data_IF_279756974946
#
_entry.id   IF_279756974946
#
_cell.length_a   1.000
_cell.length_b   1.000
_cell.length_c   1.000
_cell.angle_alpha   90.00
_cell.angle_beta   90.00
_cell.angle_gamma   90.00
#
_symmetry.space_group_name_H-M   'P 1'
#
loop_
_entity.id
_entity.type
_entity.pdbx_description
1 polymer ?
#
# COMPACT_ATOMS: atom_id res chain seq x y z
N UNK A 1 -10.63 2.77 -7.77
CA UNK A 1 -10.16 3.07 -8.63
C UNK A 1 -9.00 4.02 -8.58
N UNK A 2 -7.71 3.96 -8.57
CA UNK A 2 -6.46 5.25 -8.33
C UNK A 2 -6.28 5.93 -9.28
N UNK A 3 -6.56 7.29 -8.91
CA UNK A 3 -6.59 8.35 -9.87
C UNK A 3 -5.27 9.10 -9.87
N UNK A 4 -3.91 8.73 -10.86
CA UNK A 4 -2.94 9.32 -10.92
C UNK A 4 -3.32 10.80 -12.04
N UNK A 5 -2.91 12.22 -11.31
CA UNK A 5 -2.81 13.29 -12.27
C UNK A 5 -2.04 13.14 -13.06
N UNK A 6 -1.23 12.87 -14.27
CA UNK A 6 -0.20 12.69 -15.10
C UNK A 6 0.32 13.84 -15.54
N UNK A 7 -0.16 15.40 -15.23
CA UNK A 7 0.28 16.52 -15.42
C UNK A 7 0.24 17.69 -14.44
N UNK A 8 -0.12 16.75 -13.10
CA UNK A 8 0.39 17.23 -12.13
C UNK A 8 1.62 17.60 -11.40
N UNK A 9 1.82 18.67 -11.13
CA UNK A 9 3.34 18.28 -10.16
C UNK A 9 3.22 18.27 -8.60
N UNK A 10 4.17 17.70 -7.85
CA UNK A 10 4.08 17.82 -6.61
C UNK A 10 5.60 17.45 -5.49
N UNK A 11 5.72 18.16 -4.51
CA UNK A 11 6.82 18.92 -3.78
C UNK A 11 6.62 18.47 -2.62
N UNK A 12 7.26 17.95 -1.96
CA UNK A 12 8.34 17.12 -2.11
C UNK A 12 7.92 15.98 -3.46
N UNK A 13 8.79 15.32 -3.99
CA UNK A 13 8.66 14.15 -4.75
C UNK A 13 8.66 13.10 -3.90
N UNK A 14 7.48 12.08 -4.85
CA UNK A 14 7.93 10.68 -4.33
C UNK A 14 8.91 10.16 -4.10
N UNK A 15 9.99 10.48 -5.00
CA UNK A 15 11.56 9.73 -5.05
C UNK A 15 11.97 10.46 -3.53
N UNK A 16 11.88 11.87 -3.72
CA UNK A 16 12.70 12.69 -2.43
C UNK A 16 12.16 12.16 -1.10
N UNK A 17 10.37 11.96 -0.95
CA UNK A 17 9.74 11.16 0.45
C UNK A 17 10.74 9.84 0.32
N UNK A 18 10.86 9.09 -0.34
CA UNK A 18 11.27 7.89 -0.09
C UNK A 18 12.86 7.74 0.26
N UNK A 19 13.35 8.43 -0.49
CA UNK A 19 14.38 8.40 -0.08
C UNK A 19 14.89 9.11 1.30
N UNK A 20 14.08 10.18 1.74
CA UNK A 20 13.77 10.67 3.38
C UNK A 20 13.83 9.41 4.14
N UNK A 21 12.84 8.88 3.41
CA UNK A 21 12.61 7.74 4.62
C UNK A 21 13.22 6.64 4.68
N UNK A 22 14.06 6.66 3.80
CA UNK A 22 15.46 5.93 3.96
C UNK A 22 16.64 6.27 3.91
N UNK A 23 16.96 7.12 4.49
CA UNK A 23 17.86 8.03 4.73
C UNK A 23 19.28 7.48 3.28
N UNK A 24 18.76 7.80 2.07
CA UNK A 24 19.63 7.87 1.18
C UNK A 24 19.25 7.66 -0.38
N UNK A 25 20.13 7.44 -1.32
CA UNK A 25 19.63 7.05 -2.46
C UNK A 25 18.52 5.54 -2.59
N UNK A 26 17.93 5.52 -3.54
CA UNK A 26 16.76 4.45 -4.19
C UNK A 26 16.54 4.47 -5.33
N UNK A 27 16.45 2.97 -5.35
CA UNK A 27 15.67 2.90 -6.71
C UNK A 27 14.48 2.55 -6.99
N UNK A 28 13.76 2.68 -7.62
CA UNK A 28 11.96 2.79 -7.53
C UNK A 28 11.82 0.80 -8.18
N UNK A 29 11.69 -0.05 -7.63
CA UNK A 29 11.61 -1.09 -8.53
C UNK A 29 9.69 -1.06 -8.86
N UNK A 30 9.37 -0.71 -8.07
CA UNK A 30 7.72 -0.55 -8.73
C UNK A 30 6.41 -0.19 -7.50
N UNK A 31 5.23 -0.20 -7.76
CA UNK A 31 4.76 0.66 -6.91
C UNK A 31 3.25 0.12 -7.34
N UNK A 32 2.17 -0.45 -6.44
CA UNK A 32 0.91 -0.67 -6.23
C UNK A 32 0.12 0.79 -5.09
N UNK A 33 -1.06 0.59 -5.93
CA UNK A 33 -2.49 1.27 -4.53
C UNK A 33 -3.23 0.27 -4.37
N UNK A 34 -4.15 0.65 -3.14
CA UNK A 34 -5.46 0.42 -2.78
C UNK A 34 -5.80 1.36 -2.81
N UNK A 35 -7.34 1.75 -2.99
CA UNK A 35 -9.05 2.67 -3.19
C UNK A 35 -8.94 2.59 -1.49
N UNK A 36 -9.49 3.86 -1.24
CA UNK A 36 -10.13 3.98 0.51
C UNK A 36 -11.72 3.59 -0.17
N UNK A 37 -12.59 2.80 0.86
CA UNK A 37 -13.90 2.85 0.62
C UNK A 37 -14.55 4.16 0.66
N UNK A 38 -14.16 4.90 1.28
CA UNK A 38 -14.28 6.42 1.56
C UNK A 38 -13.85 7.22 0.41
N UNK A 39 -12.83 6.79 -0.17
CA UNK A 39 -12.40 7.91 -1.05
C UNK A 39 -11.61 8.80 -0.76
N UNK A 40 -11.33 9.01 0.53
CA UNK A 40 -10.92 10.38 1.14
C UNK A 40 -9.12 9.98 0.78
N UNK A 41 -8.74 8.85 1.52
CA UNK A 41 -7.22 8.74 1.05
C UNK A 41 -6.55 8.22 0.27
N UNK A 42 -5.64 8.60 -0.16
CA UNK A 42 -4.35 7.73 -1.27
C UNK A 42 -3.77 6.95 -0.44
N UNK A 43 -3.60 5.47 -0.98
CA UNK A 43 -2.85 3.93 -0.15
C UNK A 43 -2.09 4.02 -0.84
N UNK A 44 -0.76 3.92 -1.01
CA UNK A 44 0.09 3.83 -2.09
C UNK A 44 1.75 2.84 -1.36
N UNK A 45 1.91 1.74 -1.84
CA UNK A 45 2.86 1.12 -1.37
C UNK A 45 3.99 1.15 -2.45
N UNK A 46 5.12 1.24 -2.44
CA UNK A 46 6.56 1.22 -3.25
C UNK A 46 7.15 0.10 -2.78
N UNK A 47 7.67 -0.81 -3.66
CA UNK A 47 8.71 -1.51 -3.52
C UNK A 47 10.43 -1.02 -3.88
N UNK A 48 11.18 -0.55 -3.32
CA UNK A 48 12.70 0.18 -3.39
C UNK A 48 14.05 -0.58 -3.40
N UNK A 49 14.72 -0.52 -4.12
CA UNK A 49 16.22 -1.20 -3.82
C UNK A 49 16.94 0.31 -3.21
N UNK A 50 17.52 0.37 -2.04
CA UNK A 50 18.73 0.90 -1.36
C UNK A 50 19.73 -0.38 -1.62
N UNK A 51 20.73 0.39 -2.28
CA UNK A 51 21.92 -0.60 -2.44
C UNK A 51 21.67 -2.04 -2.75
N UNK A 52 21.82 -2.91 -1.91
CA UNK A 52 21.82 -4.38 -2.72
C UNK A 52 20.29 -4.64 -1.64
N UNK A 53 19.49 -3.89 -0.89
CA UNK A 53 18.26 -4.60 0.12
C UNK A 53 17.07 -3.89 -0.81
N UNK A 54 16.18 -4.98 -0.76
CA UNK A 54 14.85 -4.62 -0.72
C UNK A 54 14.24 -4.31 0.20
N UNK A 55 13.26 -3.17 0.18
CA UNK A 55 12.52 -2.25 1.18
C UNK A 55 11.32 -2.44 0.82
N UNK A 56 10.22 -2.09 1.38
CA UNK A 56 8.82 -2.20 1.10
C UNK A 56 8.20 -0.44 1.80
N UNK A 57 7.49 0.43 1.15
CA UNK A 57 7.59 1.93 1.87
C UNK A 57 6.14 1.32 2.06
N UNK A 58 4.88 1.98 2.43
CA UNK A 58 3.64 2.44 2.74
C UNK A 58 3.41 3.64 3.05
N UNK A 59 2.51 4.48 2.33
CA UNK A 59 2.38 5.70 2.59
C UNK A 59 0.65 6.10 2.31
N UNK A 60 0.09 6.53 3.26
CA UNK A 60 -0.79 7.50 2.99
C UNK A 60 -0.93 8.94 2.54
N UNK A 61 -2.27 9.15 1.70
CA UNK A 61 -2.17 10.67 1.58
C UNK A 61 -3.59 10.83 1.67
N UNK A 62 -3.58 12.39 2.87
CA UNK A 62 -4.60 12.77 2.68
C UNK A 62 -4.95 14.68 2.85
N UNK A 63 -6.24 14.89 2.60
CA UNK A 63 -6.34 16.27 2.25
C UNK A 63 -6.14 17.36 3.53
N UNK A 64 -6.19 16.41 4.53
CA UNK A 64 -6.15 16.94 5.70
C UNK A 64 -5.58 16.30 6.86
N UNK A 65 -4.60 17.27 7.86
CA UNK A 65 -4.15 16.86 9.10
C UNK A 65 -4.90 15.72 9.41
N UNK A 66 -4.29 14.66 10.16
CA UNK A 66 -4.73 13.60 11.04
C UNK A 66 -5.05 14.19 12.23
N UNK A 67 -6.52 14.33 13.17
CA UNK A 67 -6.71 15.34 14.07
C UNK A 67 -6.36 14.84 15.42
N UNK A 68 -6.00 13.36 15.17
CA UNK A 68 -5.51 12.19 16.44
C UNK A 68 -3.98 12.11 16.26
N UNK A 69 -2.96 11.44 17.27
CA UNK A 69 -1.94 11.05 16.88
C UNK A 69 -1.79 9.63 16.65
N UNK A 70 -3.04 8.94 15.96
CA UNK A 70 -3.30 8.13 15.10
C UNK A 70 -2.11 7.55 14.22
N UNK A 71 -1.67 8.57 14.10
CA UNK A 71 -0.43 8.14 12.64
C UNK A 71 0.62 8.99 12.44
N UNK A 72 2.00 7.95 11.98
CA UNK A 72 3.20 9.15 12.54
C UNK A 72 3.29 9.73 10.79
N UNK A 73 3.40 11.06 11.44
CA UNK A 73 3.89 11.96 9.80
C UNK A 73 5.01 12.25 9.12
N UNK A 74 4.76 11.79 7.80
CA UNK A 74 6.62 11.63 7.09
C UNK A 74 6.86 13.08 6.40
N UNK A 75 5.55 13.45 6.30
CA UNK A 75 5.60 14.61 5.49
C UNK A 75 4.67 15.79 5.10
N UNK A 76 4.45 16.89 4.15
CA UNK A 76 3.60 17.57 3.84
C UNK A 76 3.74 18.00 2.23
N UNK A 77 3.22 17.49 1.41
CA UNK A 77 3.41 18.09 0.03
C UNK A 77 2.45 18.92 -0.72
N UNK A 78 2.99 19.45 -1.37
CA UNK A 78 1.55 20.34 -2.09
C UNK A 78 1.62 19.49 -3.65
N UNK A 79 0.46 19.61 -4.06
CA UNK A 79 0.49 18.70 -5.61
C UNK A 79 -0.87 20.32 -5.94
N UNK A 80 -0.28 20.28 -7.01
CA UNK A 80 -0.70 21.43 -7.67
C UNK A 80 -2.27 21.25 -8.14
N UNK A 81 -2.99 20.13 -8.69
CA UNK A 81 -4.46 20.05 -8.54
C UNK A 81 -4.92 19.52 -7.37
N UNK A 82 -4.84 19.20 -6.63
CA UNK A 82 -5.11 18.56 -4.98
C UNK A 82 -4.85 19.73 -3.40
N UNK A 83 -4.04 20.39 -4.49
CA UNK A 83 -3.17 21.59 -2.85
C UNK A 83 -2.15 20.84 -1.67
N UNK A 84 -2.59 21.20 -0.78
CA UNK A 84 -2.02 20.54 0.22
C UNK A 84 -2.30 19.07 0.62
N UNK A 85 -0.97 18.23 1.11
CA UNK A 85 -1.38 16.71 1.21
C UNK A 85 -0.76 16.62 2.51
N UNK A 86 -0.89 15.64 3.54
CA UNK A 86 -0.11 15.13 4.57
C UNK A 86 0.03 13.79 4.24
N UNK A 87 1.22 13.29 4.25
CA UNK A 87 2.22 11.99 4.34
C UNK A 87 2.37 11.21 5.30
N UNK A 88 1.15 10.23 5.49
CA UNK A 88 1.47 9.11 6.94
C UNK A 88 2.22 8.36 6.45
N UNK A 89 2.98 7.52 7.42
CA UNK A 89 3.80 5.83 7.45
C UNK A 89 2.26 5.37 7.48
N UNK A 90 1.85 4.67 6.13
CA UNK A 90 0.41 3.61 5.92
C UNK A 90 0.62 3.03 6.96
N UNK A 91 1.97 2.36 7.44
CA UNK A 91 1.84 0.92 8.86
C UNK A 91 1.16 1.58 9.82
N UNK A 92 1.28 2.38 9.98
CA UNK A 92 0.34 3.74 11.32
C UNK A 92 -0.48 3.78 10.73
N UNK A 93 -1.31 4.30 9.57
CA UNK A 93 -2.52 4.83 9.36
C UNK A 93 -3.79 3.71 9.24
N UNK A 94 -4.54 3.70 9.91
CA UNK A 94 -5.58 3.05 10.68
C UNK A 94 -6.30 2.95 9.42
N UNK A 95 -6.65 3.88 8.27
CA UNK A 95 -6.97 3.66 6.88
C UNK A 95 -6.36 2.49 6.21
N UNK A 96 -5.03 3.09 5.90
CA UNK A 96 -3.91 2.04 5.04
C UNK A 96 -3.87 0.54 5.66
N UNK A 97 -3.39 0.07 7.06
CA UNK A 97 -3.81 -0.68 7.55
C UNK A 97 -4.88 -1.73 7.33
N UNK A 98 -6.58 -0.98 7.48
CA UNK A 98 -7.29 -1.90 7.23
C UNK A 98 -7.72 -2.16 5.53
N UNK A 99 -7.03 -1.24 4.20
CA UNK A 99 -6.75 -2.03 3.21
C UNK A 99 -5.78 -3.24 3.18
N UNK A 100 -4.45 -3.24 3.37
CA UNK A 100 -3.63 -4.32 3.56
C UNK A 100 -4.28 -5.28 4.33
N UNK A 101 -5.20 -5.29 5.34
CA UNK A 101 -5.81 -6.52 5.99
C UNK A 101 -6.94 -7.09 5.15
N UNK A 102 -7.94 -5.81 4.49
CA UNK A 102 -8.97 -6.28 3.39
C UNK A 102 -8.21 -7.33 2.68
N UNK A 103 -6.79 -6.83 1.53
CA UNK A 103 -6.09 -7.20 0.73
C UNK A 103 -5.56 -8.89 1.43
N UNK A 104 -5.30 -8.97 2.46
CA UNK A 104 -4.93 -10.06 2.85
C UNK A 104 -6.22 -11.33 3.09
N UNK A 105 -7.50 -10.72 3.64
CA UNK A 105 -8.22 -11.39 3.52
C UNK A 105 -9.25 -12.01 2.46
N UNK A 106 -8.72 -11.20 1.45
CA UNK A 106 -9.00 -11.08 -0.39
C UNK A 106 -10.61 -10.38 -0.14
N UNK A 107 -10.58 -9.53 0.15
CA UNK A 107 -11.65 -8.72 0.53
C UNK A 107 -11.69 -7.92 -0.66
N UNK A 108 -10.12 -7.15 -0.50
CA UNK A 108 -10.32 -5.81 -1.45
C UNK A 108 -9.16 -6.04 -2.54
N UNK A 109 -9.07 -6.02 -3.52
CA UNK A 109 -8.20 -5.93 -4.43
C UNK A 109 -7.19 -4.49 -4.68
N UNK A 110 -6.12 -4.96 -5.15
CA UNK A 110 -5.31 -3.66 -5.44
C UNK A 110 -6.11 -2.61 -6.60
N UNK A 111 -5.90 -1.84 -6.43
CA UNK A 111 -6.15 -0.33 -7.31
C UNK A 111 -5.99 -0.46 -9.39
N UNK A 112 -6.60 -0.38 -9.91
CA UNK A 112 -6.36 0.09 -11.38
C UNK A 112 -6.01 0.97 -10.98
N UNK A 113 -4.78 1.70 -11.71
CA UNK A 113 -4.36 3.55 -12.08
C UNK A 113 -5.28 3.95 -13.27
N UNK A 114 -5.91 4.91 -12.83
CA UNK A 114 -6.29 5.52 -14.02
C UNK A 114 -5.47 7.18 -14.38
N UNK A 115 -5.06 7.30 -15.62
CA UNK A 115 -4.80 8.56 -15.79
C UNK A 115 -5.46 9.11 -16.04
N UNK A 116 -5.70 10.51 -15.26
CA UNK A 116 -5.96 11.63 -15.87
C UNK A 116 -5.77 13.23 -16.45
N UNK A 117 -5.78 13.38 -16.86
CA UNK A 117 -5.87 15.07 -17.59
C UNK A 117 -6.64 15.56 -17.50
N UNK A 118 -6.53 17.16 -17.16
CA UNK A 118 -7.51 18.02 -17.42
C UNK A 118 -8.84 17.94 -17.06
N UNK A 119 -9.24 16.67 -16.04
CA UNK A 119 -10.16 16.53 -15.19
C UNK A 119 -10.89 14.99 -16.09
N UNK A 120 -10.42 14.88 -17.09
CA UNK A 120 -11.10 13.56 -18.46
C UNK A 120 -9.85 12.53 -17.81
N UNK A 121 -10.38 11.10 -17.90
CA UNK A 121 -9.51 9.89 -17.95
C UNK A 121 -9.21 9.59 -19.33
N UNK A 122 -8.11 9.49 -19.42
CA UNK A 122 -7.07 9.37 -20.54
C UNK A 122 -6.66 7.80 -20.76
N UNK A 123 -6.49 7.32 -19.73
CA UNK A 123 -6.39 5.70 -19.82
C UNK A 123 -5.91 5.15 -18.64
N UNK A 124 -5.55 3.60 -18.67
CA UNK A 124 -5.18 3.09 -17.69
C UNK A 124 -3.92 2.25 -17.77
N UNK A 125 -3.50 2.68 -16.37
CA UNK A 125 -1.78 1.57 -16.51
C UNK A 125 -2.00 0.56 -15.08
N UNK A 126 -0.88 -0.62 -16.32
CA UNK A 126 -0.94 -1.38 -15.46
C UNK A 126 0.25 -1.14 -14.19
N UNK A 127 0.01 -1.74 -12.92
CA UNK A 127 0.73 -1.54 -11.67
C UNK A 127 1.63 -2.33 -11.79
N UNK A 128 2.90 -1.94 -12.07
CA UNK A 128 4.47 -2.68 -12.14
C UNK A 128 4.43 -3.62 -10.88
N UNK A 129 3.74 -3.59 -9.71
CA UNK A 129 3.85 -4.36 -8.61
C UNK A 129 2.07 -5.24 -8.68
N UNK A 130 2.05 -6.65 -8.42
CA UNK A 130 1.05 -7.10 -8.74
C UNK A 130 1.12 -7.68 -7.36
N UNK A 131 0.02 -7.75 -6.58
CA UNK A 131 -0.77 -8.27 -5.23
C UNK A 131 -1.04 -9.66 -4.82
N UNK A 132 -1.16 -10.16 -4.43
CA UNK A 132 -1.85 -11.54 -4.46
C UNK A 132 -2.38 -11.89 -3.02
N UNK A 133 -3.31 -12.58 -2.54
CA UNK A 133 -3.43 -13.17 -1.15
C UNK A 133 -2.77 -14.37 -1.29
N UNK A 134 -1.94 -14.88 -0.11
CA UNK A 134 -1.56 -16.05 -0.06
C UNK A 134 -2.29 -16.43 1.43
N UNK A 135 -2.78 -17.72 1.30
CA UNK A 135 -3.10 -18.87 2.56
C UNK A 135 -1.53 -18.82 3.14
N UNK A 136 -2.03 -18.70 4.51
CA UNK A 136 -0.40 -19.72 5.06
C UNK A 136 -1.34 -21.13 5.18
N UNK A 137 0.21 -21.80 5.03
CA UNK A 137 0.27 -23.24 5.53
C UNK A 137 -0.55 -23.69 6.90
N UNK A 138 -1.83 -23.96 6.95
CA UNK A 138 -2.93 -24.30 7.77
C UNK A 138 -2.09 -25.41 8.11
N UNK A 139 -0.85 -25.83 8.77
CA UNK A 139 -0.74 -27.16 9.30
C UNK A 139 -1.78 -27.79 10.51
N UNK A 140 -2.95 -28.16 9.60
CA UNK A 140 -4.21 -28.69 10.75
C UNK A 140 -5.23 -28.04 10.75
N UNK A 141 -6.14 -27.99 9.51
CA UNK A 141 -7.90 -28.02 9.76
C UNK A 141 -8.20 -28.39 9.16
N UNK A 142 -8.58 -29.78 9.82
CA UNK A 142 -9.69 -30.79 9.12
C UNK A 142 -11.32 -30.36 9.10
N UNK A 143 -11.99 -30.23 7.79
CA UNK A 143 -13.34 -30.23 7.74
C UNK A 143 -14.16 -29.39 8.10
N UNK A 144 -15.22 -28.79 7.64
CA UNK A 144 -16.41 -28.53 7.20
C UNK A 144 -17.32 -27.91 8.16
N UNK A 145 -17.32 -26.43 7.17
CA UNK A 145 -18.07 -25.37 8.13
C UNK A 145 -18.83 -24.53 7.30
N UNK A 146 -20.13 -24.35 6.88
CA UNK A 146 -21.02 -23.72 5.93
C UNK A 146 -20.49 -22.08 6.58
N UNK A 147 -20.77 -21.30 4.69
CA UNK A 147 -20.76 -19.83 5.43
C UNK A 147 -22.01 -19.04 6.26
N UNK A 148 -21.18 -18.13 7.17
CA UNK A 148 -22.33 -17.76 8.65
C UNK A 148 -21.16 -17.52 9.62
N UNK A 149 -21.33 -15.98 9.56
CA UNK A 149 -20.74 -14.68 10.56
C UNK A 149 -19.32 -14.32 10.19
N UNK A 150 -18.93 -13.62 9.39
CA UNK A 150 -17.45 -13.00 9.78
C UNK A 150 -17.03 -12.60 11.28
N UNK A 151 -17.38 -13.45 11.63
CA UNK A 151 -16.70 -13.06 12.54
C UNK A 151 -15.26 -12.46 12.79
N UNK A 152 -14.94 -10.97 13.90
CA UNK A 152 -13.61 -10.32 13.17
C UNK A 152 -12.30 -11.34 13.42
N UNK A 153 -11.45 -11.21 12.35
CA UNK A 153 -10.58 -12.44 12.97
C UNK A 153 -9.17 -11.17 13.09
N UNK A 154 -9.64 -11.22 14.52
CA UNK A 154 -8.73 -10.04 15.60
C UNK A 154 -7.13 -10.60 15.61
N UNK A 155 -6.89 -11.08 14.14
CA UNK A 155 -5.13 -10.83 13.60
C UNK A 155 -4.39 -9.11 13.80
N UNK A 156 -3.36 -9.34 13.86
CA UNK A 156 -2.91 -8.28 13.93
C UNK A 156 -2.04 -7.91 12.26
N UNK A 157 -2.15 -6.91 11.35
CA UNK A 157 -1.79 -6.61 10.09
C UNK A 157 -0.09 -6.21 10.72
N UNK A 158 0.91 -6.98 10.20
CA UNK A 158 1.93 -6.36 10.43
C UNK A 158 2.28 -6.02 9.00
N UNK A 159 2.47 -4.76 8.44
CA UNK A 159 3.27 -4.36 7.28
C UNK A 159 4.75 -4.55 6.99
N UNK A 160 5.49 -5.36 6.66
CA UNK A 160 6.92 -5.69 6.61
C UNK A 160 7.68 -4.68 6.09
N UNK A 161 8.43 -4.27 6.23
CA UNK A 161 9.51 -2.49 6.20
C UNK A 161 10.84 -3.48 5.29
N UNK A 162 11.02 -4.83 5.44
CA UNK A 162 12.27 -5.22 4.71
C UNK A 162 11.02 -6.91 4.40
N UNK A 163 10.81 -7.06 3.27
CA UNK A 163 9.88 -7.96 2.66
C UNK A 163 10.72 -9.70 2.93
N UNK A 164 9.41 -10.52 3.08
CA UNK A 164 10.11 -12.06 3.96
C UNK A 164 10.18 -12.52 2.39
N UNK A 165 10.75 -13.57 1.90
CA UNK A 165 10.50 -14.69 1.32
C UNK A 165 9.11 -15.49 0.70
N UNK A 166 9.02 -15.84 2.33
CA UNK A 166 7.47 -16.68 2.60
C UNK A 166 6.59 -16.23 3.99
N UNK A 167 5.86 -16.22 4.35
CA UNK A 167 5.09 -15.99 5.99
C UNK A 167 4.26 -17.80 6.00
N UNK A 168 4.24 -17.70 7.52
CA UNK A 168 3.71 -18.43 8.07
C UNK A 168 1.71 -19.12 7.67
N UNK A 169 1.53 -17.73 7.68
CA UNK A 169 0.21 -16.99 8.00
C UNK A 169 -0.19 -16.30 6.58
N UNK A 170 -1.66 -16.12 6.76
CA UNK A 170 -1.89 -15.18 5.62
C UNK A 170 -1.56 -14.07 5.38
N UNK A 171 -0.84 -13.89 4.01
CA UNK A 171 0.04 -13.18 3.95
C UNK A 171 -0.34 -11.90 2.14
N UNK A 172 0.19 -11.35 2.21
CA UNK A 172 0.18 -10.03 0.98
C UNK A 172 1.69 -10.47 0.34
N UNK A 173 0.98 -11.13 -0.76
CA UNK A 173 2.66 -11.41 -1.63
C UNK A 173 2.47 -10.09 -2.91
N UNK A 174 3.80 -9.91 -3.35
CA UNK A 174 3.77 -8.79 -4.35
C UNK A 174 4.83 -9.60 -4.93
N UNK A 175 4.51 -9.56 -6.23
CA UNK A 175 5.27 -9.67 -7.54
C UNK A 175 5.16 -8.63 -8.66
N UNK A 176 6.62 -8.30 -9.32
CA UNK A 176 7.52 -7.60 -10.32
C UNK A 176 8.15 -7.71 -11.04
N UNK A 177 8.62 -7.80 -11.55
CA UNK A 177 9.70 -7.72 -12.69
C UNK A 177 11.09 -8.57 -12.04
N UNK A 178 11.29 -9.43 -12.23
CA UNK A 178 12.62 -9.54 -11.96
C UNK A 178 12.65 -10.41 -9.97
N UNK A 179 11.11 -10.40 -8.95
CA UNK A 179 10.80 -10.96 -8.31
C UNK A 179 9.40 -10.92 -7.40
N UNK A 180 9.12 -11.69 -6.40
CA UNK A 180 8.73 -12.08 -5.32
C UNK A 180 8.64 -11.71 -3.75
N UNK A 181 7.97 -11.12 -2.85
CA UNK A 181 7.97 -11.10 -1.66
C UNK A 181 7.09 -10.83 -1.00
N UNK A 182 6.79 -11.28 0.10
CA UNK A 182 5.83 -10.85 1.54
C UNK A 182 5.95 -9.26 1.65
N UNK A 183 4.85 -8.40 1.49
CA UNK A 183 5.22 -7.48 2.26
C UNK A 183 4.00 -7.41 2.99
N UNK A 184 2.96 -7.98 4.11
CA UNK A 184 2.77 -7.89 5.04
C UNK A 184 1.90 -9.06 5.00
N UNK A 185 1.75 -9.47 6.39
CA UNK A 185 1.53 -10.25 6.83
C UNK A 185 0.01 -10.25 8.12
N UNK A 186 -0.61 -11.45 8.43
CA UNK A 186 -1.43 -11.26 9.89
C UNK A 186 -1.80 -12.36 10.73
N UNK A 187 -1.58 -12.43 11.78
CA UNK A 187 -0.97 -12.90 13.34
C UNK A 187 -2.24 -13.85 13.55
#
# INVERSE_FOLDING_TARGET
MAVVHSSATIRPTKQELLETVLDGPVEVVGAYRFDDPDGEVGVEGFLVRREDLLQHVLFSYRGAILAEDGARLVSTMEHSELGPRWIYDGATDPVAVACVRRAILGEQAQAVLELWEDGRLVGTREPAVRLSAVAGDAAGSTAGGTAGDAGDPAGVVHVLREPEEAASGPALLATWDGGRAVIARLD
#
